data_IF_803913640724
#
_entry.id   IF_803913640724
#
_cell.length_a   1.000
_cell.length_b   1.000
_cell.length_c   1.000
_cell.angle_alpha   90.00
_cell.angle_beta   90.00
_cell.angle_gamma   90.00
#
_symmetry.space_group_name_H-M   'P 1'
#
loop_
_entity.id
_entity.type
_entity.pdbx_description
1 polymer ?
#
# COMPACT_ATOMS: atom_id res chain seq x y z
N UNK A 1 -19.85 -6.65 -11.81
CA UNK A 1 -19.71 -5.40 -11.64
C UNK A 1 -18.63 -4.61 -10.97
N UNK A 2 -18.62 -3.12 -11.31
CA UNK A 2 -17.15 -2.66 -10.95
C UNK A 2 -18.14 -1.82 -9.56
N UNK A 3 -17.21 -1.89 -8.66
CA UNK A 3 -17.69 -0.86 -7.62
C UNK A 3 -16.34 -0.21 -7.31
N UNK A 4 -16.59 0.58 -6.30
CA UNK A 4 -15.95 1.77 -6.20
C UNK A 4 -16.27 2.57 -4.71
N UNK A 5 -14.79 2.49 -4.06
CA UNK A 5 -15.44 2.77 -2.75
C UNK A 5 -14.21 4.15 -2.57
N UNK A 6 -14.78 5.24 -1.66
CA UNK A 6 -14.74 6.26 -1.05
C UNK A 6 -13.83 7.34 -2.18
N UNK A 7 -15.33 7.22 -3.20
CA UNK A 7 -15.14 8.46 -4.51
C UNK A 7 -15.15 9.40 -4.22
N UNK A 8 -13.72 10.16 -4.66
CA UNK A 8 -13.78 11.45 -4.52
C UNK A 8 -13.60 12.45 -6.07
N UNK A 9 -13.36 13.04 -6.17
CA UNK A 9 -13.55 14.14 -7.45
C UNK A 9 -12.57 13.62 -8.70
N UNK A 10 -11.40 13.17 -8.56
CA UNK A 10 -10.58 13.09 -9.00
C UNK A 10 -10.26 11.11 -8.96
N UNK A 11 -10.24 10.50 -7.87
CA UNK A 11 -9.84 9.29 -8.06
C UNK A 11 -11.00 8.56 -6.89
N UNK A 12 -11.10 7.11 -6.92
CA UNK A 12 -11.49 6.36 -5.95
C UNK A 12 -10.19 6.01 -5.17
N UNK A 13 -10.99 5.52 -3.47
CA UNK A 13 -9.07 5.19 -3.07
C UNK A 13 -9.53 3.50 -3.54
N UNK A 14 -10.16 2.64 -3.74
CA UNK A 14 -10.35 1.18 -4.08
C UNK A 14 -11.31 1.35 -5.17
N UNK A 15 -10.92 0.38 -6.42
CA UNK A 15 -12.45 -0.26 -6.76
C UNK A 15 -11.60 -1.68 -7.21
N UNK A 16 -12.91 -2.38 -7.14
CA UNK A 16 -13.50 -3.83 -7.72
C UNK A 16 -14.16 -4.62 -8.51
N UNK A 17 -13.71 -5.19 -8.91
CA UNK A 17 -13.97 -6.17 -10.54
C UNK A 17 -13.78 -7.32 -10.50
N UNK A 18 -14.65 -8.47 -10.55
CA UNK A 18 -14.01 -9.50 -10.72
C UNK A 18 -13.01 -10.20 -9.24
N UNK A 19 -13.44 -9.88 -8.34
CA UNK A 19 -13.06 -10.33 -7.08
C UNK A 19 -11.61 -10.28 -6.61
N UNK A 20 -11.04 -8.70 -7.29
CA UNK A 20 -9.63 -8.30 -7.00
C UNK A 20 -9.87 -6.87 -6.92
N UNK A 21 -8.89 -6.29 -5.71
CA UNK A 21 -9.66 -5.14 -5.22
C UNK A 21 -8.23 -3.89 -5.77
N UNK A 22 -8.12 -3.00 -6.41
CA UNK A 22 -7.23 -1.99 -7.05
C UNK A 22 -7.26 -0.67 -5.88
N UNK A 23 -6.23 -0.86 -5.15
CA UNK A 23 -6.65 0.23 -4.26
C UNK A 23 -5.72 1.29 -5.24
N UNK A 24 -5.51 2.41 -4.55
CA UNK A 24 -5.12 3.92 -5.27
C UNK A 24 -3.74 3.94 -4.31
N UNK A 25 -2.81 4.73 -4.69
CA UNK A 25 -0.88 4.85 -3.57
C UNK A 25 -1.38 5.10 -2.78
N UNK A 26 -1.23 4.43 -1.83
CA UNK A 26 -1.37 4.92 -0.22
C UNK A 26 -0.32 5.32 0.45
N UNK A 27 -0.61 6.64 1.08
CA UNK A 27 0.75 7.70 1.23
C UNK A 27 0.96 7.68 3.04
N UNK A 28 1.64 8.23 3.74
CA UNK A 28 1.82 8.48 5.35
C UNK A 28 0.75 9.40 5.70
N UNK A 29 -0.03 9.55 6.71
CA UNK A 29 -0.23 10.59 7.27
C UNK A 29 0.21 11.71 7.96
N UNK A 30 1.17 11.26 9.02
CA UNK A 30 2.40 11.74 9.81
C UNK A 30 3.28 11.18 9.21
N UNK A 31 3.76 12.51 8.37
CA UNK A 31 5.23 12.65 7.83
C UNK A 31 6.33 13.33 8.37
N UNK A 32 6.13 13.60 9.63
CA UNK A 32 7.39 13.54 11.04
C UNK A 32 8.10 12.34 11.18
N UNK A 33 7.55 11.04 11.03
CA UNK A 33 7.85 10.46 11.05
C UNK A 33 8.83 9.95 10.63
N UNK A 34 9.97 8.86 10.30
CA UNK A 34 11.58 8.21 9.67
C UNK A 34 10.31 7.08 8.86
N UNK A 35 11.54 6.67 7.81
CA UNK A 35 11.03 5.70 6.50
C UNK A 35 10.25 4.53 7.22
N UNK A 36 10.88 4.22 8.34
CA UNK A 36 9.97 2.46 9.20
C UNK A 36 8.56 3.22 9.40
N UNK A 37 8.29 4.08 10.48
CA UNK A 37 7.67 4.55 10.44
C UNK A 37 6.23 5.07 9.90
N UNK A 38 6.57 5.85 8.48
CA UNK A 38 5.97 5.97 7.48
C UNK A 38 5.29 4.80 7.13
N UNK A 39 6.42 3.82 6.61
CA UNK A 39 5.97 2.53 6.34
C UNK A 39 4.53 1.87 6.95
N UNK A 40 5.21 2.03 8.07
CA UNK A 40 3.56 1.48 9.33
C UNK A 40 2.34 1.85 9.42
N UNK A 41 2.56 3.59 8.95
CA UNK A 41 1.08 4.23 8.83
C UNK A 41 0.78 3.08 7.36
N UNK A 42 1.57 3.60 6.28
CA UNK A 42 1.19 3.24 4.78
C UNK A 42 0.13 1.86 4.89
N UNK A 43 0.91 0.70 5.37
CA UNK A 43 0.43 -0.67 5.60
C UNK A 43 -0.73 -1.08 6.53
N UNK A 44 -0.82 -0.16 7.65
CA UNK A 44 -2.03 0.05 8.04
C UNK A 44 -3.12 0.35 7.40
N UNK A 45 -3.14 1.87 6.98
CA UNK A 45 -4.44 1.82 5.85
C UNK A 45 -4.56 0.79 4.79
N UNK A 46 -3.78 0.38 4.40
CA UNK A 46 -3.75 -0.81 3.42
C UNK A 46 -5.05 -1.56 4.26
N UNK A 47 -4.18 -2.47 5.57
CA UNK A 47 -4.96 -3.12 6.21
C UNK A 47 -6.39 -2.70 6.10
N UNK A 48 -6.87 -1.28 6.84
CA UNK A 48 -8.96 -0.82 6.67
C UNK A 48 -8.88 -1.00 5.48
N UNK A 49 -8.37 -0.79 4.01
CA UNK A 49 -9.23 -0.52 2.99
C UNK A 49 -9.52 -2.25 2.66
N UNK A 50 -8.40 -3.04 3.03
CA UNK A 50 -9.24 -4.97 2.73
C UNK A 50 -10.05 -4.76 3.32
N UNK A 51 -10.26 -4.49 4.66
CA UNK A 51 -11.16 -5.08 5.45
C UNK A 51 -12.62 -4.65 4.91
N UNK A 52 -12.52 -3.33 4.11
CA UNK A 52 -13.83 -3.16 3.93
C UNK A 52 -14.75 -4.40 2.88
N UNK A 53 -13.55 -5.00 2.12
CA UNK A 53 -14.01 -6.06 1.08
C UNK A 53 -14.14 -7.28 1.39
N UNK A 54 -13.46 -7.20 2.95
CA UNK A 54 -13.46 -9.07 3.42
C UNK A 54 -12.32 -9.55 3.55
N UNK A 55 -11.33 -8.84 2.89
CA UNK A 55 -9.89 -9.06 2.11
C UNK A 55 -8.72 -8.63 3.23
N UNK A 56 -7.65 -9.09 3.24
CA UNK A 56 -6.40 -9.47 4.35
C UNK A 56 -4.83 -9.16 3.84
N UNK A 57 -4.27 -8.65 3.89
CA UNK A 57 -2.64 -8.76 3.61
C UNK A 57 -2.52 -10.39 3.13
N UNK A 58 -3.07 -11.65 3.20
CA UNK A 58 -2.62 -12.55 2.70
C UNK A 58 -3.00 -12.94 1.91
N UNK A 59 -4.39 -12.39 1.29
CA UNK A 59 -4.63 -12.02 0.00
C UNK A 59 -3.90 -11.07 -1.15
N UNK A 60 -2.82 -10.02 -0.70
CA UNK A 60 -2.19 -9.35 -2.03
C UNK A 60 -1.58 -9.90 -2.85
N UNK A 61 -1.72 -9.80 -3.84
CA UNK A 61 -1.50 -10.20 -5.49
C UNK A 61 -0.10 -9.65 -5.37
N UNK A 62 -0.49 -8.18 -5.44
CA UNK A 62 0.29 -7.64 -6.29
C UNK A 62 0.86 -6.21 -5.23
N UNK A 63 2.09 -5.88 -4.67
CA UNK A 63 2.42 -4.54 -4.34
C UNK A 63 3.52 -3.71 -5.35
N UNK A 64 3.22 -2.59 -5.17
CA UNK A 64 4.44 -1.92 -5.90
C UNK A 64 5.19 -0.77 -4.68
N UNK A 65 6.16 -0.47 -4.86
CA UNK A 65 6.99 0.30 -3.61
C UNK A 65 7.25 1.09 -4.20
N UNK A 66 6.82 2.66 -4.00
CA UNK A 66 7.79 3.83 -4.16
C UNK A 66 8.26 4.46 -2.97
N UNK A 67 9.73 4.76 -3.54
CA UNK A 67 10.54 5.11 -2.09
C UNK A 67 11.38 6.74 -3.06
N UNK A 68 10.91 7.98 -1.95
CA UNK A 68 11.39 8.75 -2.31
C UNK A 68 13.35 8.85 -2.49
N UNK A 69 13.40 8.19 -1.80
CA UNK A 69 15.13 7.99 -1.66
C UNK A 69 15.49 5.95 -1.73
N UNK A 70 15.81 5.67 -2.51
CA UNK A 70 16.09 3.84 -2.38
C UNK A 70 16.93 3.98 -1.35
N UNK A 71 17.66 4.69 -0.65
CA UNK A 71 18.91 4.44 0.47
C UNK A 71 17.99 4.04 1.62
N UNK A 72 16.40 4.44 1.94
CA UNK A 72 15.60 3.92 2.60
C UNK A 72 15.12 2.84 2.25
N UNK A 73 15.89 1.72 1.22
CA UNK A 73 14.85 0.62 1.35
C UNK A 73 14.90 -0.40 2.48
N UNK A 74 16.23 -0.54 3.04
CA UNK A 74 16.44 -1.35 4.56
C UNK A 74 15.13 -0.78 5.24
N UNK A 75 15.28 0.26 5.69
CA UNK A 75 13.89 0.99 6.68
C UNK A 75 12.36 0.86 6.17
N UNK A 76 12.21 0.58 4.89
CA UNK A 76 11.20 0.36 4.19
C UNK A 76 11.14 -1.39 4.99
N UNK A 77 11.99 -1.95 4.06
CA UNK A 77 11.76 -3.45 4.65
C UNK A 77 11.78 -3.66 6.01
N UNK A 78 12.19 -3.24 7.00
CA UNK A 78 11.75 -3.59 8.40
C UNK A 78 10.51 -3.33 8.69
N UNK A 79 9.94 -2.55 8.20
CA UNK A 79 8.59 -2.74 8.49
C UNK A 79 7.68 -3.59 7.83
N UNK A 80 8.26 -3.62 6.37
CA UNK A 80 7.20 -4.68 5.31
C UNK A 80 7.41 -5.66 6.23
N UNK A 81 8.44 -6.54 6.97
CA UNK A 81 9.02 -7.53 7.33
C UNK A 81 8.01 -8.18 8.52
N UNK A 82 7.47 -7.10 9.10
CA UNK A 82 7.04 -7.33 10.64
C UNK A 82 5.33 -7.40 9.77
N UNK A 83 4.74 -7.00 8.83
CA UNK A 83 3.51 -6.47 8.03
C UNK A 83 3.29 -8.17 7.14
N UNK A 84 3.73 -8.70 6.66
CA UNK A 84 3.87 -10.12 5.78
C UNK A 84 4.02 -11.06 6.57
N UNK A 85 2.77 -12.57 6.07
CA UNK A 85 2.95 -13.32 6.66
C UNK A 85 3.80 -14.19 5.81
N UNK A 86 4.46 -14.79 6.52
CA UNK A 86 5.30 -16.15 6.14
C UNK A 86 5.01 -17.11 4.91
N UNK A 87 4.95 -17.23 4.05
CA UNK A 87 4.16 -18.53 2.90
C UNK A 87 3.71 -17.46 2.25
N UNK A 88 2.50 -16.38 2.58
CA UNK A 88 2.14 -15.78 2.14
C UNK A 88 2.50 -14.37 1.33
N UNK A 89 3.93 -14.26 0.89
CA UNK A 89 3.84 -12.40 0.61
C UNK A 89 3.64 -12.58 -0.80
N UNK A 90 3.14 -11.41 -1.62
CA UNK A 90 3.14 -10.84 -2.25
C UNK A 90 4.09 -10.50 -3.91
N UNK A 91 3.70 -10.95 -4.66
CA UNK A 91 5.12 -10.16 -5.92
C UNK A 91 5.08 -9.05 -5.67
N UNK A 92 6.57 -8.55 -5.46
CA UNK A 92 6.54 -6.93 -5.41
C UNK A 92 7.83 -6.43 -6.03
N UNK A 93 7.37 -4.85 -6.78
CA UNK A 93 8.85 -4.00 -7.11
C UNK A 93 8.66 -3.38 -6.27
N UNK A 94 10.43 -2.63 -5.69
CA UNK A 94 10.37 -1.25 -5.18
C UNK A 94 11.24 -0.81 -6.07
N UNK A 95 10.74 0.77 -6.41
CA UNK A 95 11.42 1.82 -7.37
C UNK A 95 11.63 2.73 -6.69
N UNK A 96 12.63 3.61 -7.13
CA UNK A 96 12.61 5.17 -6.30
C UNK A 96 11.82 6.29 -6.96
N UNK A 97 11.22 6.95 -6.91
CA UNK A 97 10.64 8.16 -7.43
C UNK A 97 10.32 8.86 -7.04
N UNK A 98 10.51 10.56 -7.44
CA UNK A 98 9.65 11.19 -7.02
C UNK A 98 8.05 11.35 -7.03
N UNK A 99 7.59 11.63 -5.46
CA UNK A 99 6.46 12.05 -5.07
C UNK A 99 5.50 13.05 -5.27
N UNK A 100 4.71 12.96 -4.76
CA UNK A 100 3.53 14.11 -4.99
C UNK A 100 4.07 15.24 -4.03
N UNK A 101 4.17 14.86 -3.07
CA UNK A 101 4.44 15.81 -1.53
C UNK A 101 6.05 15.88 -0.95
N UNK A 102 6.31 16.42 -1.12
CA UNK A 102 8.43 16.34 -0.79
C UNK A 102 8.71 15.04 0.69
N UNK A 103 7.78 15.76 1.19
CA UNK A 103 7.56 15.31 2.95
C UNK A 103 7.07 13.52 2.91
N UNK A 104 6.47 13.08 1.65
CA UNK A 104 6.29 11.36 1.87
C UNK A 104 7.89 10.62 1.55
N UNK A 105 8.03 9.74 2.13
CA UNK A 105 8.89 8.94 2.04
C UNK A 105 8.84 7.47 0.96
N UNK A 106 7.66 7.28 1.20
CA UNK A 106 6.89 6.03 0.58
C UNK A 106 5.40 6.35 0.07
N UNK A 107 5.59 5.88 -1.05
CA UNK A 107 3.98 5.40 -1.29
C UNK A 107 3.65 4.18 -1.96
N UNK A 108 2.74 3.36 -1.65
CA UNK A 108 2.60 1.74 -1.62
C UNK A 108 1.45 1.66 -2.81
N UNK A 109 1.08 0.92 -3.38
CA UNK A 109 0.05 0.32 -4.71
C UNK A 109 -0.21 -0.96 -3.95
N UNK A 110 -1.30 -1.44 -3.72
CA UNK A 110 -2.05 -2.79 -3.50
C UNK A 110 -3.18 -3.06 -4.71
N UNK A 111 -2.27 -4.22 -4.93
CA UNK A 111 -3.69 -4.88 -6.27
C UNK A 111 -4.18 -6.67 -4.51
N UNK A 112 -5.24 -6.87 -4.62
CA UNK A 112 -5.83 -8.00 -3.71
C UNK A 112 -6.90 -8.69 -4.49
N UNK A 113 -6.64 -10.10 -4.08
CA UNK A 113 -7.81 -10.98 -3.96
C UNK A 113 -8.85 -10.97 -3.18
N UNK A 114 -10.16 -11.05 -3.45
CA UNK A 114 -11.06 -11.02 -2.65
C UNK A 114 -11.39 -12.57 -2.10
N UNK A 115 -11.68 -12.83 -1.19
CA UNK A 115 -12.15 -14.30 -0.96
C UNK A 115 -13.20 -15.14 -1.62
#
# INVERSE_FOLDING_TARGET
MLERFDVGPRMSEMTVHNKVAYLSGQIPEDTSQDITGQTRQVLAEIDKLLALVASDKQHVLRAEVFLADINDFAGMNAAWDEWVVAGMTPARATVEAKLADPAWKVEIVITAALP
#
